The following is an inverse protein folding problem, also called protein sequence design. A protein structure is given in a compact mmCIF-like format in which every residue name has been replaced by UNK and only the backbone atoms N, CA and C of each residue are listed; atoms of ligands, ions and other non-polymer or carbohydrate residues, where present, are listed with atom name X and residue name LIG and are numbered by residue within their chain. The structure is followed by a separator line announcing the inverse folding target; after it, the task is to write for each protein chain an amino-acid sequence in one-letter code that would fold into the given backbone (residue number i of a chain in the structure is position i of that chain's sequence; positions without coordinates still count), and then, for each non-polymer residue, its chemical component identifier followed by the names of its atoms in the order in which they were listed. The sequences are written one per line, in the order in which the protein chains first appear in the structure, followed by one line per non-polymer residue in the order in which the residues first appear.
data_IF_822659254923
#
_entry.id   IF_822659254923
#
_cell.length_a   1.000
_cell.length_b   1.000
_cell.length_c   1.000
_cell.angle_alpha   90.00
_cell.angle_beta   90.00
_cell.angle_gamma   90.00
#
_symmetry.space_group_name_H-M   'P 1'
#
loop_
_entity.id
_entity.type
_entity.pdbx_description
1 polymer ?
#
# COMPACT_ATOMS: atom_id res chain seq x y z
N UNK A 1 4.92 -6.47 -24.70
CA UNK A 1 5.03 -4.88 -24.78
C UNK A 1 3.95 -4.98 -23.33
N UNK A 2 4.02 -4.04 -22.49
CA UNK A 2 3.15 -3.85 -21.20
C UNK A 2 1.74 -3.14 -21.61
N UNK A 3 1.36 -1.72 -22.22
CA UNK A 3 0.38 -1.10 -22.91
C UNK A 3 0.45 -1.23 -24.62
N UNK A 4 -1.16 -0.76 -24.79
CA UNK A 4 -1.84 -1.20 -25.82
C UNK A 4 -2.19 0.31 -26.03
N UNK A 5 -2.73 0.88 -27.48
CA UNK A 5 -2.77 2.17 -28.08
C UNK A 5 -4.40 1.09 -28.74
N UNK A 6 -5.24 1.46 -28.59
CA UNK A 6 -6.78 1.45 -29.52
C UNK A 6 -7.69 2.35 -29.54
N UNK A 7 -7.44 3.21 -30.91
CA UNK A 7 -8.02 4.90 -31.30
C UNK A 7 -7.22 5.45 -30.15
N UNK A 8 -7.99 6.58 -29.04
CA UNK A 8 -7.28 7.55 -28.16
C UNK A 8 -7.09 6.61 -26.68
N UNK A 9 -7.57 5.40 -26.75
CA UNK A 9 -7.42 4.95 -25.82
C UNK A 9 -5.76 4.06 -25.72
N UNK A 10 -5.52 4.55 -24.17
CA UNK A 10 -4.13 3.83 -23.96
C UNK A 10 -4.79 2.46 -22.43
N UNK A 11 -3.97 1.36 -22.65
CA UNK A 11 -4.60 0.37 -21.99
C UNK A 11 -3.48 -0.84 -21.23
N UNK A 12 -2.84 -0.73 -20.38
CA UNK A 12 -2.33 -1.81 -19.53
C UNK A 12 -2.80 -3.41 -19.75
N UNK A 13 -2.22 -4.12 -20.52
CA UNK A 13 -2.45 -5.47 -20.95
C UNK A 13 -2.53 -6.35 -19.96
N UNK A 14 -3.40 -7.08 -19.70
CA UNK A 14 -4.08 -8.27 -18.80
C UNK A 14 -3.52 -9.63 -19.36
N UNK A 15 -2.65 -10.73 -18.74
CA UNK A 15 -2.39 -12.13 -18.76
C UNK A 15 -1.05 -12.01 -18.82
N UNK A 16 -0.75 -13.50 -19.52
CA UNK A 16 0.90 -14.08 -19.23
C UNK A 16 1.90 -12.86 -19.72
N UNK A 17 2.89 -12.66 -19.10
CA UNK A 17 4.04 -11.78 -20.10
C UNK A 17 3.61 -10.46 -19.70
N UNK A 18 2.18 -9.87 -19.32
CA UNK A 18 2.06 -8.45 -18.74
C UNK A 18 1.69 -8.61 -17.24
N UNK A 19 0.69 -7.67 -17.15
CA UNK A 19 0.39 -6.80 -15.52
C UNK A 19 -0.71 -8.65 -15.53
N UNK A 20 -0.41 -8.82 -13.99
CA UNK A 20 -1.00 -10.00 -13.15
C UNK A 20 -2.48 -9.65 -12.74
N UNK A 21 -2.61 -7.99 -12.27
CA UNK A 21 -3.65 -7.46 -12.28
C UNK A 21 -4.44 -6.38 -12.64
N UNK A 22 -5.39 -5.79 -12.33
CA UNK A 22 -5.82 -4.92 -13.07
C UNK A 22 -5.46 -3.48 -12.49
N UNK A 23 -5.41 -2.36 -12.64
CA UNK A 23 -4.57 -1.25 -12.25
C UNK A 23 -2.62 -1.06 -12.09
N UNK A 24 -2.34 -2.67 -12.39
CA UNK A 24 -1.21 -2.69 -11.15
C UNK A 24 0.00 -1.77 -11.81
N UNK A 25 0.13 -1.94 -13.36
CA UNK A 25 0.87 -0.95 -14.04
C UNK A 25 0.94 0.88 -13.62
N UNK A 26 -0.16 1.07 -13.21
CA UNK A 26 -0.46 2.34 -13.01
C UNK A 26 -0.03 2.52 -11.57
N UNK A 27 -0.42 1.88 -10.69
CA UNK A 27 0.03 1.46 -9.41
C UNK A 27 1.42 1.56 -8.78
N UNK A 28 2.28 0.91 -10.04
CA UNK A 28 3.35 1.26 -9.71
C UNK A 28 4.19 2.82 -10.34
N UNK A 29 3.46 2.97 -11.39
CA UNK A 29 4.16 4.49 -11.66
C UNK A 29 3.44 5.04 -10.64
N UNK A 30 2.32 5.11 -9.80
CA UNK A 30 2.31 6.20 -8.62
C UNK A 30 2.81 5.70 -7.52
N UNK A 31 3.41 4.85 -7.08
CA UNK A 31 4.37 4.39 -6.06
C UNK A 31 6.04 5.03 -6.32
N UNK A 32 5.92 5.03 -8.27
CA UNK A 32 7.64 5.66 -8.27
C UNK A 32 7.24 7.26 -8.17
N UNK A 33 5.92 7.66 -8.20
CA UNK A 33 5.70 9.11 -8.16
C UNK A 33 6.02 9.64 -9.17
N UNK A 34 5.49 9.12 -10.38
CA UNK A 34 5.00 9.61 -11.58
C UNK A 34 4.66 10.49 -11.86
N UNK A 35 4.20 12.05 -12.48
CA UNK A 35 3.30 12.66 -12.39
C UNK A 35 2.12 12.34 -13.37
N UNK A 36 1.01 12.70 -13.48
CA UNK A 36 0.04 12.96 -14.33
C UNK A 36 0.17 13.11 -15.47
N UNK A 37 0.81 14.01 -15.94
CA UNK A 37 1.21 14.72 -17.07
C UNK A 37 2.43 14.17 -17.96
N UNK A 38 2.85 13.44 -17.51
CA UNK A 38 4.32 12.46 -17.67
C UNK A 38 3.56 11.64 -19.31
N UNK A 39 4.46 12.02 -20.61
CA UNK A 39 4.05 11.72 -21.71
C UNK A 39 4.54 9.98 -21.69
N UNK A 40 3.37 9.67 -22.56
CA UNK A 40 3.75 7.83 -22.74
C UNK A 40 3.36 7.91 -24.36
N UNK A 41 4.53 7.35 -24.76
CA UNK A 41 4.35 7.49 -26.58
C UNK A 41 4.44 5.98 -27.13
N UNK A 42 3.54 5.79 -27.62
CA UNK A 42 3.47 4.43 -27.82
C UNK A 42 2.68 4.48 -29.20
N UNK A 43 3.32 3.51 -30.21
CA UNK A 43 3.24 3.53 -31.87
C UNK A 43 2.97 4.47 -32.51
N UNK A 44 3.86 5.75 -32.51
CA UNK A 44 4.27 6.95 -32.83
C UNK A 44 2.83 7.83 -32.26
N UNK A 45 1.77 7.32 -31.31
CA UNK A 45 1.34 8.15 -30.43
C UNK A 45 1.63 8.94 -29.51
N UNK A 46 1.16 9.94 -28.89
CA UNK A 46 0.91 10.36 -27.87
C UNK A 46 0.32 10.35 -26.68
N UNK A 47 0.46 9.75 -25.94
CA UNK A 47 -0.79 9.71 -24.31
C UNK A 47 -0.09 10.30 -23.53
N UNK A 48 -0.40 10.30 -21.97
CA UNK A 48 0.03 10.81 -21.01
C UNK A 48 -0.22 9.53 -19.51
N UNK A 49 0.12 9.52 -18.55
CA UNK A 49 -0.16 8.94 -17.82
C UNK A 49 -1.68 9.46 -17.45
N UNK A 50 -1.95 10.11 -17.40
CA UNK A 50 -3.76 11.05 -17.59
C UNK A 50 -4.61 9.93 -18.07
N UNK A 51 -4.56 9.37 -19.23
CA UNK A 51 -5.21 8.68 -20.11
C UNK A 51 -5.31 7.60 -19.63
N UNK A 52 -4.13 6.84 -19.05
CA UNK A 52 -4.73 5.82 -18.02
C UNK A 52 -4.99 5.72 -17.05
N UNK A 53 -4.94 7.24 -16.32
CA UNK A 53 -5.86 6.90 -15.08
C UNK A 53 -7.42 7.01 -15.17
N UNK A 54 -7.47 7.43 -16.90
CA UNK A 54 -9.42 7.29 -16.81
C UNK A 54 -9.68 6.25 -17.44
N UNK A 55 -8.23 5.40 -18.39
CA UNK A 55 -8.67 3.87 -18.19
C UNK A 55 -9.21 2.82 -17.54
N UNK A 56 -8.24 3.41 -16.12
CA UNK A 56 -8.43 2.69 -14.98
C UNK A 56 -9.34 2.65 -14.16
N UNK A 57 -9.99 4.14 -13.89
CA UNK A 57 -11.42 4.70 -14.11
C UNK A 57 -12.55 4.12 -14.42
N UNK A 58 -12.45 3.85 -15.67
CA UNK A 58 -13.57 3.25 -16.66
C UNK A 58 -13.28 1.77 -15.87
N UNK A 59 -12.95 1.21 -15.82
CA UNK A 59 -12.05 -0.84 -15.50
C UNK A 59 -12.65 -1.13 -14.40
N UNK A 60 -12.88 0.49 -13.40
CA UNK A 60 -13.18 -0.46 -12.09
C UNK A 60 -14.54 -1.72 -11.89
N UNK A 61 -14.46 -2.37 -11.39
CA UNK A 61 -15.62 -3.40 -11.37
C UNK A 61 -16.03 -4.09 -10.05
N UNK A 62 -17.27 -4.08 -9.89
CA UNK A 62 -17.92 -4.89 -8.09
C UNK A 62 -16.82 -6.29 -8.27
N UNK A 63 -17.08 -6.64 -6.79
CA UNK A 63 -16.52 -7.77 -6.65
C UNK A 63 -15.09 -8.94 -7.74
N UNK A 64 -14.42 -7.60 -8.04
CA UNK A 64 -13.13 -7.75 -8.24
C UNK A 64 -12.19 -7.55 -7.46
N UNK A 65 -10.72 -7.73 -7.62
CA UNK A 65 -9.84 -7.13 -6.95
C UNK A 65 -9.44 -5.62 -6.97
N UNK A 66 -9.59 -4.15 -6.26
CA UNK A 66 -9.80 -3.43 -6.45
C UNK A 66 -8.12 -2.98 -5.85
N UNK A 67 -7.30 -3.71 -5.04
CA UNK A 67 -6.11 -2.90 -4.77
C UNK A 67 -5.51 -2.32 -5.01
N UNK A 68 -5.15 -2.49 -6.39
CA UNK A 68 -4.27 -1.75 -7.10
C UNK A 68 -4.68 -0.38 -7.74
N UNK A 69 -5.79 -0.46 -8.15
CA UNK A 69 -6.92 0.78 -8.77
C UNK A 69 -6.93 1.26 -7.61
N UNK A 70 -6.85 1.52 -6.52
CA UNK A 70 -7.17 2.34 -4.81
C UNK A 70 -5.63 2.77 -4.56
N UNK A 71 -4.67 1.90 -4.53
CA UNK A 71 -3.11 2.46 -5.08
C UNK A 71 -3.23 3.47 -5.75
N UNK A 72 -2.92 3.16 -6.91
CA UNK A 72 -3.32 4.24 -8.06
C UNK A 72 -4.16 5.22 -8.24
N UNK A 73 -5.62 5.42 -7.48
CA UNK A 73 -6.52 6.14 -7.88
C UNK A 73 -6.71 6.96 -6.67
N UNK A 74 -5.94 6.52 -5.58
CA UNK A 74 -5.89 7.70 -4.11
C UNK A 74 -4.77 8.42 -4.48
N UNK A 75 -3.95 7.88 -5.08
CA UNK A 75 -2.25 8.60 -5.56
C UNK A 75 -2.90 10.00 -6.63
N UNK A 76 -3.06 9.45 -7.21
CA UNK A 76 -3.89 10.33 -8.55
C UNK A 76 -5.51 11.66 -8.55
N UNK A 77 -6.18 11.35 -7.94
CA UNK A 77 -7.88 11.60 -7.48
C UNK A 77 -7.44 12.53 -6.13
N UNK A 78 -8.48 13.57 -6.39
CA UNK A 78 -9.22 14.25 -5.33
C UNK A 78 -9.33 13.07 -4.55
N UNK A 79 -9.32 13.39 -3.26
CA UNK A 79 -10.23 12.62 -2.44
C UNK A 79 -11.98 12.41 -1.78
N UNK A 80 -12.68 13.32 -2.81
CA UNK A 80 -14.12 13.70 -3.31
C UNK A 80 -14.37 13.09 -4.75
N UNK A 81 -13.16 12.62 -5.53
CA UNK A 81 -13.59 12.10 -6.53
C UNK A 81 -14.60 11.07 -6.78
N UNK A 82 -15.28 11.58 -7.61
CA UNK A 82 -16.72 10.37 -8.02
C UNK A 82 -16.60 10.30 -9.74
N UNK A 83 -16.80 8.76 -9.78
CA UNK A 83 -16.77 8.42 -11.48
C UNK A 83 -18.13 7.58 -11.78
N UNK A 84 -17.82 6.83 -13.36
CA UNK A 84 -18.72 6.37 -13.73
C UNK A 84 -17.98 5.33 -14.60
N UNK A 85 -18.27 4.30 -14.02
CA UNK A 85 -17.41 2.80 -14.65
C UNK A 85 -18.21 2.64 -16.05
N UNK A 86 -17.48 1.76 -16.80
CA UNK A 86 -17.92 1.31 -18.55
C UNK A 86 -19.11 0.54 -17.85
N UNK A 87 -19.73 0.02 -16.92
CA UNK A 87 -20.81 -0.74 -16.74
C UNK A 87 -21.71 -0.12 -16.02
N UNK A 88 -21.11 1.08 -15.86
CA UNK A 88 -22.35 2.07 -15.77
C UNK A 88 -22.42 2.22 -13.88
N UNK A 89 -21.81 1.78 -13.51
CA UNK A 89 -21.62 2.04 -12.26
C UNK A 89 -21.30 3.08 -11.42
N UNK A 90 -21.32 3.81 -10.05
CA UNK A 90 -20.71 4.89 -9.65
C UNK A 90 -19.69 4.65 -8.82
N UNK A 91 -19.07 5.23 -8.61
CA UNK A 91 -17.33 5.04 -8.09
C UNK A 91 -16.96 5.87 -7.53
N UNK A 92 -16.02 5.81 -6.39
CA UNK A 92 -15.52 6.73 -5.73
C UNK A 92 -14.28 6.03 -4.80
N UNK A 93 -13.54 7.13 -4.28
CA UNK A 93 -12.32 6.52 -3.49
C UNK A 93 -13.23 5.72 -2.10
N UNK A 94 -14.00 6.33 -1.11
CA UNK A 94 -14.34 5.14 -0.07
C UNK A 94 -15.51 4.39 -0.71
N UNK A 95 -15.67 3.90 -2.04
CA UNK A 95 -16.61 2.37 -2.49
C UNK A 95 -15.52 1.77 -2.45
N UNK A 96 -14.22 2.06 -3.29
CA UNK A 96 -12.85 1.41 -3.31
C UNK A 96 -12.59 0.48 -2.16
N UNK A 97 -11.80 1.53 -1.53
CA UNK A 97 -12.39 0.98 0.46
C UNK A 97 -12.98 -0.11 1.30
N UNK A 98 -14.39 0.48 0.98
CA UNK A 98 -15.65 -0.28 0.84
C UNK A 98 -15.57 -1.87 0.68
N UNK A 99 -15.00 -2.24 -0.43
CA UNK A 99 -15.22 -3.08 -1.32
C UNK A 99 -13.98 -4.03 -0.94
N UNK A 100 -12.82 -3.22 -1.07
CA UNK A 100 -11.65 -4.23 -0.83
C UNK A 100 -11.07 -4.97 1.20
N UNK A 101 -11.81 -3.82 1.66
CA UNK A 101 -11.67 -4.36 3.08
C UNK A 101 -12.57 -5.49 3.69
N UNK A 102 -13.23 -6.25 3.11
CA UNK A 102 -14.26 -7.49 2.80
C UNK A 102 -13.50 -8.39 1.95
N UNK A 103 -12.59 -8.41 1.44
CA UNK A 103 -11.51 -9.28 1.06
C UNK A 103 -10.64 -10.24 2.07
N UNK A 104 -11.06 -11.60 1.42
CA UNK A 104 -9.67 -12.18 2.81
C UNK A 104 -8.86 -12.00 2.55
N UNK A 105 -7.56 -11.71 3.52
CA UNK A 105 -6.17 -12.14 3.14
C UNK A 105 -5.80 -13.20 3.53
N UNK A 106 -6.16 -13.99 4.39
CA UNK A 106 -5.75 -15.46 4.44
C UNK A 106 -6.21 -16.06 2.60
N UNK A 107 -4.95 -16.93 2.42
CA UNK A 107 -5.05 -17.26 1.21
C UNK A 107 -5.04 -16.81 -0.19
N UNK A 108 -5.17 -15.29 -0.29
CA UNK A 108 -5.15 -14.45 -1.17
C UNK A 108 -3.29 -14.73 -1.81
N UNK A 109 -3.12 -13.98 -3.38
CA UNK A 109 -1.64 -13.78 -3.66
C UNK A 109 -1.42 -13.12 -2.72
N UNK A 110 0.52 -13.13 -2.64
CA UNK A 110 1.49 -12.84 -1.79
C UNK A 110 1.11 -12.55 -0.14
N UNK A 111 0.24 -13.45 -0.05
CA UNK A 111 0.04 -13.40 1.56
C UNK A 111 -1.18 -12.13 1.57
N UNK A 112 -1.84 -11.58 0.96
CA UNK A 112 -2.70 -10.84 1.15
C UNK A 112 -2.06 -9.17 1.42
N UNK A 113 -0.89 -9.21 1.26
CA UNK A 113 0.27 -8.09 1.64
C UNK A 113 -0.24 -6.99 0.54
N UNK A 114 -0.22 -7.22 -1.03
CA UNK A 114 -0.71 -6.23 -1.31
C UNK A 114 -2.12 -5.07 -1.05
N UNK A 115 -2.94 -6.32 -0.82
CA UNK A 115 -4.33 -5.31 0.13
C UNK A 115 -4.18 -4.69 1.19
N UNK A 116 -3.30 -5.12 2.03
CA UNK A 116 -3.01 -4.16 3.43
C UNK A 116 -2.34 -2.86 3.13
N UNK A 117 -1.35 -3.17 1.94
CA UNK A 117 -0.77 -1.87 0.97
C UNK A 117 -1.58 -1.41 0.65
N UNK A 118 -2.82 -0.98 -0.20
CA UNK A 118 -3.66 -0.78 -1.17
C UNK A 118 -4.69 0.16 0.15
N UNK A 119 -5.16 -0.64 1.64
CA UNK A 119 -5.60 0.06 2.15
C UNK A 119 -5.25 0.99 3.00
N UNK A 120 -4.14 0.36 3.37
CA UNK A 120 -3.05 2.07 3.85
C UNK A 120 -2.92 3.13 3.28
N UNK A 121 -2.33 2.57 1.99
CA UNK A 121 -2.14 3.92 1.11
C UNK A 121 -3.31 5.23 1.36
N UNK A 122 -4.50 4.55 1.07
CA UNK A 122 -5.89 5.08 0.80
C UNK A 122 -6.10 5.62 1.69
N UNK A 123 -5.83 5.41 2.93
CA UNK A 123 -6.04 5.90 4.14
C UNK A 123 -4.68 7.00 4.51
N UNK A 124 -3.70 7.02 4.35
CA UNK A 124 -2.55 7.98 4.28
C UNK A 124 -3.03 8.69 3.05
N UNK A 125 -3.40 8.94 1.98
CA UNK A 125 -4.11 9.90 0.98
C UNK A 125 -5.08 10.56 1.53
N UNK A 126 -5.81 9.90 2.25
CA UNK A 126 -7.38 11.07 2.58
C UNK A 126 -6.75 11.37 4.42
N UNK A 127 -6.52 10.62 4.77
CA UNK A 127 -5.65 11.67 6.29
C UNK A 127 -5.00 12.70 5.76
N UNK A 128 -3.97 13.12 4.69
CA UNK A 128 -3.47 13.93 4.30
C UNK A 128 -4.12 14.86 3.64
N UNK A 129 -4.96 14.44 2.98
CA UNK A 129 -6.20 15.78 2.58
C UNK A 129 -7.03 15.82 3.27
N UNK A 130 -7.84 15.67 4.19
CA UNK A 130 -8.45 16.47 4.95
C UNK A 130 -8.45 16.41 6.43
N UNK A 131 -7.06 16.04 6.92
CA UNK A 131 -6.59 15.93 8.73
C UNK A 131 -7.41 15.21 9.34
N UNK A 132 -8.64 13.72 8.86
CA UNK A 132 -9.30 12.74 9.39
C UNK A 132 -9.65 11.46 8.92
N UNK A 133 -9.67 10.53 9.57
CA UNK A 133 -10.26 9.51 8.79
C UNK A 133 -12.05 9.01 9.40
N UNK A 134 -12.95 8.68 8.24
CA UNK A 134 -13.86 8.27 8.87
C UNK A 134 -14.42 7.48 7.36
N UNK A 135 -15.60 7.09 8.27
CA UNK A 135 -16.20 5.84 7.52
C UNK A 135 -15.79 4.76 6.97
N UNK A 136 -15.56 4.51 5.70
CA UNK A 136 -14.60 2.84 5.48
C UNK A 136 -13.20 2.85 5.91
N UNK A 137 -12.68 4.52 5.96
CA UNK A 137 -10.97 4.48 5.73
C UNK A 137 -10.77 4.26 7.56
N UNK A 138 -11.64 4.99 8.22
CA UNK A 138 -11.60 4.63 9.67
C UNK A 138 -11.70 3.02 10.03
N UNK A 139 -12.35 2.55 9.57
CA UNK A 139 -13.07 1.16 9.17
C UNK A 139 -11.58 0.23 8.90
N UNK A 140 -10.73 0.74 7.62
CA UNK A 140 -9.70 0.18 7.46
C UNK A 140 -8.10 0.59 7.90
N UNK A 141 -7.77 1.17 7.94
CA UNK A 141 -7.18 1.89 9.34
C UNK A 141 -6.73 1.16 10.41
N UNK A 142 -8.30 1.04 11.34
CA UNK A 142 -8.02 -0.29 12.21
C UNK A 142 -7.44 -1.50 11.71
N UNK A 143 -8.21 -2.01 10.67
CA UNK A 143 -8.06 -3.28 10.03
C UNK A 143 -6.50 -3.54 9.54
N UNK A 144 -5.59 -2.83 9.00
CA UNK A 144 -4.41 -2.31 8.62
C UNK A 144 -3.74 -2.82 10.01
N UNK A 145 -3.49 -1.52 11.13
CA UNK A 145 -3.46 -1.88 12.37
C UNK A 145 -3.09 -2.90 13.03
N UNK A 146 -4.38 -3.94 13.07
CA UNK A 146 -4.58 -4.26 13.97
C UNK A 146 -3.71 -6.21 12.81
N UNK A 147 -3.65 -5.97 11.36
CA UNK A 147 -2.43 -7.10 10.72
C UNK A 147 -0.99 -6.51 11.18
N UNK A 148 -1.41 -5.10 11.39
CA UNK A 148 1.04 -4.72 11.64
C UNK A 148 0.83 -4.99 13.03
N UNK A 149 0.18 -5.23 13.99
CA UNK A 149 0.52 -5.67 15.39
C UNK A 149 0.63 -7.30 15.42
N UNK A 150 -0.36 -8.25 14.71
CA UNK A 150 -0.62 -9.35 14.36
C UNK A 150 1.27 -9.58 13.75
N UNK A 151 1.27 -8.91 12.66
CA UNK A 151 2.89 -9.92 11.88
C UNK A 151 3.83 -9.31 12.69
N UNK A 152 4.40 -8.20 13.64
CA UNK A 152 5.43 -7.87 14.28
C UNK A 152 5.32 -8.54 15.98
N UNK A 153 4.45 -8.86 16.56
CA UNK A 153 3.97 -9.68 17.69
C UNK A 153 4.13 -10.94 17.78
N UNK A 154 3.43 -11.60 16.49
CA UNK A 154 3.14 -12.95 16.29
C UNK A 154 3.93 -13.56 15.26
N UNK A 155 4.54 -13.34 14.15
CA UNK A 155 4.73 -14.08 13.01
C UNK A 155 6.05 -13.68 12.63
N UNK A 156 6.67 -12.68 13.77
CA UNK A 156 8.09 -12.45 13.55
C UNK A 156 9.11 -13.66 13.98
N UNK A 157 9.99 -13.95 13.42
CA UNK A 157 10.82 -15.47 13.12
C UNK A 157 11.87 -14.75 14.29
N UNK A 158 13.09 -15.36 14.70
CA UNK A 158 14.12 -15.45 15.54
C UNK A 158 15.13 -14.40 15.05
N UNK A 159 15.54 -14.62 13.81
CA UNK A 159 16.43 -13.65 12.93
C UNK A 159 15.66 -12.70 12.28
N UNK A 160 14.58 -12.00 12.99
CA UNK A 160 14.03 -10.96 11.71
C UNK A 160 13.06 -11.25 10.88
N UNK A 161 13.39 -12.61 9.80
CA UNK A 161 12.47 -12.68 8.78
C UNK A 161 10.72 -12.85 9.79
N UNK A 162 9.70 -12.82 8.76
CA UNK A 162 8.40 -13.06 8.76
C UNK A 162 8.29 -14.28 8.50
N UNK A 163 7.10 -15.01 9.06
CA UNK A 163 6.83 -16.42 8.77
C UNK A 163 6.64 -16.75 7.48
N UNK A 164 7.07 -18.04 7.04
CA UNK A 164 7.46 -18.02 5.92
C UNK A 164 5.78 -18.90 5.31
N UNK A 165 4.53 -18.64 6.36
CA UNK A 165 3.13 -19.45 6.03
C UNK A 165 2.02 -17.63 6.06
N UNK A 166 3.02 -16.44 5.57
CA UNK A 166 2.23 -15.81 5.64
C UNK A 166 1.44 -15.44 7.06
N UNK A 167 -0.23 -14.79 6.85
CA UNK A 167 -0.56 -14.81 8.08
C UNK A 167 -1.45 -15.88 8.64
N UNK A 168 -1.13 -17.01 8.06
CA UNK A 168 -1.73 -18.10 8.19
C UNK A 168 -1.38 -18.93 9.79
N UNK A 169 -0.38 -18.77 10.23
CA UNK A 169 0.24 -19.64 11.21
C UNK A 169 1.86 -18.98 11.34
N UNK A 170 2.20 -18.94 12.62
CA UNK A 170 3.90 -18.85 12.71
C UNK A 170 4.49 -20.09 12.33
N UNK A 171 5.90 -19.53 11.01
CA UNK A 171 6.55 -20.75 10.14
C UNK A 171 7.99 -20.21 9.72
N UNK A 172 8.88 -20.86 10.56
CA UNK A 172 10.36 -20.37 10.07
C UNK A 172 10.91 -21.84 9.73
N UNK A 173 10.80 -21.26 8.10
CA UNK A 173 11.94 -22.66 7.39
C UNK A 173 12.99 -22.14 7.33
N UNK A 174 14.13 -23.11 8.22
CA UNK A 174 15.82 -22.85 8.20
C UNK A 174 16.23 -23.23 6.96
N UNK A 175 15.63 -23.36 6.06
CA UNK A 175 16.24 -23.94 4.88
C UNK A 175 16.10 -23.60 3.52
N UNK A 176 15.08 -22.51 3.49
CA UNK A 176 14.45 -21.83 2.39
C UNK A 176 14.65 -20.26 2.68
N UNK A 177 15.82 -19.95 2.29
CA UNK A 177 16.27 -18.51 2.38
C UNK A 177 15.45 -17.65 1.58
N UNK A 178 14.78 -17.85 -0.05
CA UNK A 178 14.06 -17.75 -0.84
C UNK A 178 12.66 -17.52 -0.62
N UNK A 179 12.18 -17.95 0.58
CA UNK A 179 10.68 -18.23 0.85
C UNK A 179 10.55 -17.40 2.04
N UNK A 180 11.83 -16.90 2.62
CA UNK A 180 11.88 -15.93 3.52
C UNK A 180 12.17 -14.94 3.03
N UNK A 181 13.05 -14.55 2.32
CA UNK A 181 13.12 -13.16 1.42
C UNK A 181 11.72 -12.85 0.76
N UNK A 182 11.01 -13.73 0.31
CA UNK A 182 9.60 -13.71 -0.24
C UNK A 182 8.76 -12.92 0.58
N UNK A 183 8.57 -13.80 1.86
CA UNK A 183 7.46 -13.27 3.06
C UNK A 183 7.88 -12.10 3.77
N UNK A 184 9.52 -12.23 3.72
CA UNK A 184 9.63 -10.95 4.77
C UNK A 184 9.79 -9.73 3.87
N UNK A 185 10.40 -9.66 2.34
CA UNK A 185 9.82 -8.26 1.68
C UNK A 185 8.63 -8.18 1.74
N UNK A 186 7.60 -8.76 1.23
CA UNK A 186 6.50 -8.21 1.32
C UNK A 186 5.62 -7.90 2.68
N UNK A 187 6.07 -8.48 3.44
CA UNK A 187 5.48 -8.20 5.00
C UNK A 187 6.01 -6.69 5.19
N UNK A 188 7.59 -6.96 5.13
CA UNK A 188 8.08 -5.51 5.51
C UNK A 188 7.80 -4.45 4.58
N UNK A 189 7.48 -4.65 3.27
CA UNK A 189 7.40 -3.35 2.44
C UNK A 189 6.28 -2.78 2.80
N UNK A 190 5.01 -3.71 3.16
CA UNK A 190 3.31 -2.76 3.83
C UNK A 190 3.61 -2.62 5.11
N UNK A 191 5.33 -2.62 5.90
CA UNK A 191 5.05 -2.34 7.61
C UNK A 191 4.83 -0.85 7.38
N UNK A 192 6.71 -1.00 6.71
CA UNK A 192 7.55 0.68 6.31
C UNK A 192 6.43 1.25 5.26
N UNK A 193 6.19 0.84 4.54
CA UNK A 193 4.85 1.84 4.09
C UNK A 193 3.52 2.41 4.94
N UNK A 194 3.30 1.53 6.19
CA UNK A 194 2.14 2.27 6.11
C UNK A 194 2.42 2.53 8.06
N UNK A 195 3.28 1.98 8.73
CA UNK A 195 3.43 2.16 10.02
C UNK A 195 3.67 3.50 10.38
N UNK A 196 3.39 4.50 11.88
CA UNK A 196 3.40 5.52 12.47
C UNK A 196 5.14 5.63 12.44
N UNK A 197 5.69 7.06 12.44
CA UNK A 197 6.80 7.36 12.04
C UNK A 197 7.59 6.51 13.02
N UNK A 198 7.42 6.63 14.40
CA UNK A 198 8.13 6.17 16.07
C UNK A 198 8.21 4.95 15.53
N UNK A 199 7.41 4.03 15.40
CA UNK A 199 7.35 2.78 15.02
C UNK A 199 8.62 1.72 14.23
N UNK A 200 8.86 2.99 13.27
CA UNK A 200 9.67 2.29 12.04
C UNK A 200 10.91 1.86 13.31
N UNK A 201 11.41 2.99 14.41
CA UNK A 201 12.48 2.22 14.70
C UNK A 201 12.22 1.21 16.26
N UNK A 202 11.11 0.35 15.95
CA UNK A 202 10.99 -0.30 16.92
C UNK A 202 12.27 -1.30 16.79
N UNK A 203 12.47 -2.65 17.50
CA UNK A 203 13.97 -3.16 17.52
C UNK A 203 12.96 -4.23 16.66
N UNK A 204 11.52 -4.90 16.61
CA UNK A 204 11.56 -5.67 15.13
C UNK A 204 11.70 -5.22 14.08
N UNK A 205 10.89 -3.98 13.38
CA UNK A 205 11.02 -3.52 12.24
C UNK A 205 12.30 -3.18 11.74
N UNK A 206 13.54 -3.03 12.46
CA UNK A 206 15.10 -3.18 12.21
C UNK A 206 15.18 -4.19 12.01
N UNK A 207 14.97 -5.18 12.97
CA UNK A 207 15.24 -6.80 12.72
C UNK A 207 15.02 -7.17 11.40
N UNK A 208 13.60 -6.74 10.67
CA UNK A 208 13.07 -7.44 9.43
C UNK A 208 14.15 -6.80 8.18
N UNK A 209 14.31 -5.48 8.32
CA UNK A 209 15.03 -4.85 7.42
C UNK A 209 16.90 -5.13 7.39
N UNK A 210 16.99 -5.48 8.62
CA UNK A 210 18.48 -6.15 8.61
C UNK A 210 18.74 -7.80 8.48
N UNK A 211 17.74 -8.37 8.43
CA UNK A 211 17.18 -9.55 7.95
C UNK A 211 17.77 -9.88 6.29
N UNK A 212 16.46 -8.88 5.82
CA UNK A 212 16.85 -8.97 4.14
C UNK A 212 17.68 -8.09 3.41
N UNK A 213 18.87 -7.12 3.93
CA UNK A 213 19.79 -7.15 3.71
C UNK A 213 21.03 -7.66 3.86
N UNK A 214 21.23 -8.57 5.30
CA UNK A 214 22.35 -9.88 5.34
C UNK A 214 21.68 -10.96 4.18
N UNK A 215 20.84 -11.00 3.78
CA UNK A 215 20.12 -12.33 2.82
C UNK A 215 20.97 -12.10 1.47
N UNK A 216 20.53 -10.76 1.42
CA UNK A 216 20.70 -9.77 -0.07
C UNK A 216 22.13 -10.07 -0.07
N UNK A 217 23.29 -9.81 0.59
CA UNK A 217 24.54 -9.11 0.95
C UNK A 217 24.90 -10.60 1.04
N UNK A 218 24.89 -11.82 1.24
CA UNK A 218 25.32 -12.54 1.80
C UNK A 218 25.55 -13.60 0.36
N UNK A 219 24.79 -13.30 -0.44
CA UNK A 219 24.81 -14.42 -1.65
C UNK A 219 24.84 -13.04 -3.01
N UNK A 220 25.34 -12.64 -3.20
CA UNK A 220 25.34 -11.61 -4.36
C UNK A 220 25.03 -11.99 -5.41
N UNK A 221 25.66 -13.49 -6.08
CA UNK A 221 25.43 -13.51 -7.35
C UNK A 221 24.41 -14.89 -7.42
N UNK A 222 23.64 -14.98 -6.17
CA UNK A 222 22.48 -15.85 -6.32
C UNK A 222 21.17 -14.69 -7.51
N UNK A 223 21.00 -15.93 -8.21
CA UNK A 223 19.55 -15.67 -8.83
C UNK A 223 18.25 -15.71 -8.13
N UNK A 224 18.03 -14.56 -7.33
CA UNK A 224 16.78 -14.33 -6.55
C UNK A 224 15.30 -13.86 -7.99
N UNK A 225 14.42 -15.08 -7.12
CA UNK A 225 13.22 -14.33 -8.35
C UNK A 225 12.85 -12.85 -8.09
N UNK A 226 12.60 -12.87 -9.34
CA UNK A 226 12.28 -11.10 -9.72
C UNK A 226 11.41 -10.29 -8.52
N UNK A 227 10.45 -11.00 -8.91
CA UNK A 227 8.89 -10.45 -7.60
C UNK A 227 9.16 -10.42 -6.22
N UNK A 228 10.03 -11.36 -5.23
CA UNK A 228 10.55 -11.31 -4.30
C UNK A 228 11.39 -10.21 -4.38
N UNK A 229 12.47 -10.48 -4.94
CA UNK A 229 13.71 -9.02 -4.60
C UNK A 229 13.28 -8.01 -4.87
N UNK A 230 12.63 -7.62 -5.87
CA UNK A 230 11.31 -6.33 -5.93
C UNK A 230 11.08 -6.09 -4.85
N UNK A 231 10.31 -6.37 -3.90
CA UNK A 231 9.77 -6.37 -2.75
C UNK A 231 10.45 -6.12 -1.69
N UNK A 232 11.48 -7.08 -1.59
CA UNK A 232 12.48 -6.54 -0.55
C UNK A 232 13.30 -5.56 -1.09
N UNK A 233 13.58 -5.44 -2.28
CA UNK A 233 14.56 -3.73 -2.30
C UNK A 233 13.55 -2.74 -2.40
N UNK A 234 12.02 -2.80 -2.34
CA UNK A 234 11.46 -1.69 -2.34
C UNK A 234 10.87 -1.24 -1.03
N UNK A 235 11.18 -2.55 -0.27
CA UNK A 235 10.96 -2.25 1.55
C UNK A 235 11.99 -1.43 2.01
N UNK A 236 13.24 -2.11 1.28
CA UNK A 236 14.60 -1.60 2.18
C UNK A 236 14.64 0.01 1.41
N UNK A 237 13.93 0.39 0.64
CA UNK A 237 14.02 1.64 -0.49
C UNK A 237 12.79 3.16 0.95
N UNK A 238 11.80 2.35 0.73
CA UNK A 238 10.88 2.83 2.22
C UNK A 238 11.24 2.94 3.16
N UNK A 239 12.02 1.93 3.61
CA UNK A 239 12.27 1.69 5.11
C UNK A 239 13.82 3.05 4.99
N UNK A 240 14.27 3.17 4.45
CA UNK A 240 15.51 4.04 4.27
C UNK A 240 14.91 5.65 4.16
N UNK A 241 14.11 6.01 3.33
CA UNK A 241 13.64 6.87 2.60
C UNK A 241 12.74 8.10 3.63
N UNK A 242 11.80 6.74 4.65
CA UNK A 242 11.18 7.22 6.04
C UNK A 242 12.10 7.60 7.13
N UNK A 243 13.11 6.15 7.48
CA UNK A 243 13.35 6.67 8.59
C UNK A 243 14.89 7.45 8.79
N UNK A 244 15.59 7.93 7.42
CA UNK A 244 16.92 8.34 7.52
C UNK A 244 16.56 9.70 6.57
N UNK A 245 15.42 9.74 5.71
CA UNK A 245 15.36 10.91 4.67
C UNK A 245 16.54 11.01 3.60
N UNK A 246 17.56 10.37 3.58
CA UNK A 246 18.31 9.95 2.80
C UNK A 246 17.61 9.66 1.61
N UNK A 247 17.52 10.30 0.53
CA UNK A 247 16.74 9.40 -0.64
C UNK A 247 18.47 9.39 -1.86
N UNK A 248 18.35 7.98 -1.95
CA UNK A 248 19.48 7.43 -3.00
C UNK A 248 20.05 8.85 -4.00
N UNK A 249 20.71 9.18 -4.69
CA UNK A 249 21.33 9.67 -5.96
C UNK A 249 20.40 9.01 -6.99
N UNK A 250 19.54 9.73 -7.61
CA UNK A 250 18.62 9.12 -8.45
C UNK A 250 17.29 9.06 -8.56
N UNK A 251 16.97 9.56 -7.04
CA UNK A 251 15.11 9.65 -6.79
C UNK A 251 15.64 11.23 -6.70
N UNK A 252 14.33 11.76 -7.36
CA UNK A 252 13.95 13.35 -6.55
C UNK A 252 13.70 13.85 -5.65
N UNK A 253 14.23 14.53 -5.14
CA UNK A 253 14.38 14.89 -3.87
C UNK A 253 15.10 14.62 -2.66
N UNK A 254 16.71 15.02 -2.94
CA UNK A 254 17.23 14.93 -1.40
C UNK A 254 17.12 15.97 -0.54
N UNK A 255 16.73 15.11 0.74
CA UNK A 255 16.31 15.57 1.89
C UNK A 255 17.89 15.98 2.94
N UNK A 256 17.92 17.15 3.03
CA UNK A 256 18.85 17.73 4.10
C UNK A 256 18.52 17.89 5.63
N UNK A 257 17.73 17.28 6.08
CA UNK A 257 17.02 17.75 7.86
C UNK A 257 17.89 16.69 8.45
N UNK A 258 17.86 16.81 9.70
CA UNK A 258 18.21 15.98 10.76
C UNK A 258 17.76 14.41 10.76
N UNK A 259 18.76 13.38 11.32
CA UNK A 259 18.59 11.90 11.06
C UNK A 259 17.28 11.69 12.02
N UNK A 260 16.72 12.14 12.43
CA UNK A 260 14.71 11.74 13.07
C UNK A 260 14.32 12.74 11.90
N UNK A 261 13.35 12.16 10.99
CA UNK A 261 11.89 12.75 10.39
C UNK A 261 11.08 13.59 12.21
N UNK A 262 10.74 14.80 11.70
CA UNK A 262 10.40 15.55 12.70
C UNK A 262 9.59 14.53 12.62
N UNK A 263 8.51 14.40 14.06
CA UNK A 263 7.57 13.64 14.17
C UNK A 263 6.33 14.36 13.39
N UNK A 264 5.97 13.43 12.48
CA UNK A 264 4.58 13.70 11.70
C UNK A 264 3.59 14.19 12.88
N UNK A 265 2.31 15.38 12.65
CA UNK A 265 1.34 15.12 13.60
C UNK A 265 0.46 13.56 13.69
N UNK A 266 1.09 13.37 15.55
CA UNK A 266 0.36 11.92 15.66
C UNK A 266 -1.07 11.83 14.80
N UNK A 267 -0.88 10.54 14.55
CA UNK A 267 -1.69 9.83 13.48
C UNK A 267 -2.80 9.12 14.02
N UNK A 268 -3.22 9.63 15.49
CA UNK A 268 -4.65 9.52 16.25
C UNK A 268 -5.75 10.66 15.67
N UNK A 269 -6.51 9.28 14.80
CA UNK A 269 -8.08 9.83 14.97
C UNK A 269 -8.21 10.29 16.18
N UNK A 270 -8.81 11.42 16.48
CA UNK A 270 -8.93 11.94 18.32
C UNK A 270 -10.31 11.28 18.45
N UNK A 271 -11.32 10.45 19.36
CA UNK A 271 -11.93 9.78 19.66
C UNK A 271 -13.33 11.42 19.33
N UNK A 272 -14.14 10.97 18.63
CA UNK A 272 -15.34 11.99 18.60
C UNK A 272 -15.36 12.31 20.15
N UNK A 273 -16.01 13.49 20.88
CA UNK A 273 -16.56 13.29 22.33
C UNK A 273 -17.56 13.21 22.25
N UNK A 274 -18.49 12.44 22.99
CA UNK A 274 -19.98 12.11 23.22
C UNK A 274 -20.71 13.07 23.24
N UNK A 275 -21.51 13.33 22.46
CA UNK A 275 -22.70 14.69 22.29
C UNK A 275 -23.33 14.88 23.51
N UNK A 276 -23.50 16.04 23.61
CA UNK A 276 -24.04 16.39 25.42
C UNK A 276 -25.37 16.38 25.37
N UNK A 277 -25.78 14.79 26.22
CA UNK A 277 -26.59 14.64 26.80
C UNK A 277 -27.90 15.82 26.77
N UNK A 278 -28.93 16.53 26.54
CA UNK A 278 -29.32 17.45 26.46
C UNK A 278 -30.40 17.58 27.85
N UNK A 279 -30.61 18.44 28.90
CA UNK A 279 -31.34 18.67 29.79
C UNK A 279 -33.12 18.56 29.41
N UNK A 280 -33.27 17.82 30.68
CA UNK A 280 -34.68 17.70 30.55
C UNK A 280 -35.15 16.57 30.60
N UNK A 281 -35.67 15.85 31.36
CA UNK A 281 -36.64 16.27 32.60
C UNK A 281 -36.98 15.65 33.60
N UNK A 282 -37.48 16.13 34.79
CA UNK A 282 -37.94 15.50 35.88
C UNK A 282 -39.58 15.26 36.21
N UNK A 283 -40.09 14.00 36.38
CA UNK A 283 -41.32 14.22 36.46
C UNK A 283 -41.53 13.81 38.19
N UNK A 284 -41.67 14.96 39.44
CA UNK A 284 -42.15 14.54 40.44
C UNK A 284 -43.21 13.73 40.83
N UNK A 285 -42.84 12.90 41.69
CA UNK A 285 -43.39 12.24 43.09
C UNK A 285 -44.81 12.28 42.68
N UNK A 286 -45.78 11.16 42.76
CA UNK A 286 -46.96 10.65 43.38
C UNK A 286 -46.86 9.29 44.14
#
# INVERSE_FOLDING_TARGET
MMLAAAGDRLTALKGIGVQGHSAQYLAILAQCRVAANSPVVLQGRSFTVADLIEEEKLSCKSKTELTFALIALAHYLPTDATWTSRDGEKWSLPRLVEEEIVQPIRGAPCGGTHRLFGLAYGCQRRLRATGQLDGPYLRADKYVRDYQNFALTKLQNRDGSFSTEWFKYAADRDDDVDRKVQTTGHILEWLVASLDQDRLYEPRVVAAAEFLSAALLREPSREWKIGPLGHALHALNIYQERAWGVVLPGGIAAFHGPMKAASPPAMMAERPEPEAAGAGDTPTRR
#
